data_IF_464227210057
#
_entry.id   IF_464227210057
#
_cell.length_a   1.000
_cell.length_b   1.000
_cell.length_c   1.000
_cell.angle_alpha   90.00
_cell.angle_beta   90.00
_cell.angle_gamma   90.00
#
_symmetry.space_group_name_H-M   'P 1'
#
loop_
_entity.id
_entity.type
_entity.pdbx_description
1 polymer ?
#
# COMPACT_ATOMS: atom_id res chain seq x y z
N UNK A 1 -18.70 3.50 15.63
CA UNK A 1 -17.79 3.03 16.02
C UNK A 1 -16.67 3.14 15.50
N UNK A 2 -15.43 3.40 16.69
CA UNK A 2 -14.13 3.58 16.21
C UNK A 2 -13.38 1.76 16.31
N UNK A 3 -12.80 1.73 15.48
CA UNK A 3 -12.74 0.12 14.91
C UNK A 3 -10.45 0.57 14.78
N UNK A 4 -9.44 -0.66 14.84
CA UNK A 4 -8.60 -1.25 14.54
C UNK A 4 -8.61 -1.74 13.28
N UNK A 5 -8.21 -1.97 12.76
CA UNK A 5 -7.93 -2.86 11.21
C UNK A 5 -6.67 -3.93 11.13
N UNK A 6 -6.00 -4.51 10.98
CA UNK A 6 -5.03 -4.54 11.16
C UNK A 6 -4.68 -6.21 9.98
N UNK A 7 -3.91 -6.30 8.74
CA UNK A 7 -4.01 -7.21 7.61
C UNK A 7 -2.47 -7.85 7.04
N UNK A 8 -2.18 -8.73 6.59
CA UNK A 8 -0.70 -9.12 6.49
C UNK A 8 -0.07 -7.99 5.10
N UNK A 9 0.96 -7.94 5.54
CA UNK A 9 1.99 -7.22 4.44
C UNK A 9 1.72 -7.74 3.09
N UNK A 10 1.76 -9.11 2.77
CA UNK A 10 1.97 -10.11 1.44
C UNK A 10 0.42 -10.07 1.54
N UNK A 11 -0.38 -10.22 0.26
CA UNK A 11 -1.69 -10.26 0.10
C UNK A 11 -2.19 -10.67 -1.62
N UNK A 12 -1.08 -10.98 -2.04
CA UNK A 12 -1.47 -11.10 -3.80
C UNK A 12 -1.44 -12.51 -3.71
N UNK A 13 -1.88 -13.45 -5.06
CA UNK A 13 -2.49 -14.01 -5.12
C UNK A 13 -1.62 -15.61 -4.74
N UNK A 14 -0.45 -15.51 -4.72
CA UNK A 14 0.58 -16.20 -5.10
C UNK A 14 1.24 -16.57 -3.33
N UNK A 15 0.90 -15.70 -2.30
CA UNK A 15 1.34 -16.08 -0.96
C UNK A 15 0.22 -15.77 -0.31
N UNK A 16 -1.39 -15.12 -0.58
CA UNK A 16 -2.34 -15.48 0.10
C UNK A 16 -3.33 -15.51 -0.66
N UNK A 17 -3.86 -16.30 -1.30
CA UNK A 17 -5.35 -16.38 -2.24
C UNK A 17 -6.26 -15.66 -1.80
N UNK A 18 -6.41 -16.16 -0.47
CA UNK A 18 -8.30 -15.50 0.48
C UNK A 18 -7.79 -14.76 1.63
N UNK A 19 -7.16 -12.89 1.53
CA UNK A 19 -6.92 -12.36 2.34
C UNK A 19 -7.66 -11.60 2.65
N UNK A 20 -7.82 -11.65 4.20
CA UNK A 20 -8.34 -10.95 4.92
C UNK A 20 -7.97 -10.01 5.94
N UNK A 21 -8.41 -8.62 6.24
CA UNK A 21 -8.48 -7.85 7.44
C UNK A 21 -9.08 -8.74 8.96
N UNK A 22 -8.39 -8.09 9.91
CA UNK A 22 -8.66 -8.58 11.40
C UNK A 22 -9.16 -7.30 11.93
N UNK A 23 -10.33 -7.50 12.85
CA UNK A 23 -10.97 -6.14 13.18
C UNK A 23 -11.14 -6.36 15.00
N UNK A 24 -10.86 -5.00 15.32
CA UNK A 24 -10.33 -4.88 16.60
C UNK A 24 -11.34 -3.90 17.11
N UNK A 25 -11.64 -3.58 18.30
CA UNK A 25 -12.18 -2.41 18.88
C UNK A 25 -10.66 -1.53 19.25
N UNK A 26 -11.20 -0.05 20.17
CA UNK A 26 -10.24 0.42 20.77
C UNK A 26 -9.52 0.23 21.68
N UNK A 27 -10.41 -1.53 22.65
CA UNK A 27 -9.18 -1.74 23.70
C UNK A 27 -9.21 -3.15 23.15
N UNK A 28 -8.75 -3.40 21.68
CA UNK A 28 -7.90 -4.78 20.90
C UNK A 28 -8.90 -5.78 21.55
N UNK A 29 -10.08 -5.51 21.66
CA UNK A 29 -10.81 -6.84 21.60
C UNK A 29 -11.13 -7.37 20.24
N UNK A 30 -10.79 -8.62 19.94
CA UNK A 30 -11.07 -9.11 18.38
C UNK A 30 -13.03 -8.95 18.35
N UNK A 31 -12.85 -8.57 16.52
CA UNK A 31 -14.73 -8.09 16.91
C UNK A 31 -15.12 -9.24 15.09
N UNK A 32 -13.68 -9.94 14.75
CA UNK A 32 -13.41 -10.59 13.61
C UNK A 32 -12.61 -10.52 12.45
N UNK A 33 -13.37 -10.96 11.50
CA UNK A 33 -12.41 -10.82 10.12
C UNK A 33 -13.37 -9.96 8.88
N UNK A 34 -12.47 -9.10 8.06
CA UNK A 34 -13.55 -8.93 6.69
C UNK A 34 -12.90 -8.89 5.80
N UNK A 35 -13.37 -9.11 4.42
CA UNK A 35 -12.65 -9.09 3.22
C UNK A 35 -11.49 -7.85 3.00
N UNK A 36 -10.29 -8.58 2.28
CA UNK A 36 -9.32 -8.12 2.16
C UNK A 36 -9.08 -7.86 0.82
N UNK A 37 -8.60 -6.97 -0.50
CA UNK A 37 -8.37 -7.29 -1.79
C UNK A 37 -7.37 -8.23 -1.53
N UNK A 38 -7.35 -9.07 -3.04
CA UNK A 38 -6.19 -9.43 -3.13
C UNK A 38 -4.80 -8.42 -3.85
N UNK A 39 -3.93 -8.21 -3.58
CA UNK A 39 -2.95 -7.15 -4.08
C UNK A 39 -1.52 -7.78 -3.83
N UNK A 40 -0.96 -7.23 -5.22
CA UNK A 40 0.59 -7.99 -5.28
C UNK A 40 1.54 -7.20 -4.88
N UNK A 41 2.43 -7.65 -4.31
CA UNK A 41 3.84 -6.79 -3.60
C UNK A 41 3.10 -6.92 -1.99
N UNK A 42 3.74 -5.98 -1.51
CA UNK A 42 3.81 -6.02 -0.15
C UNK A 42 3.19 -3.97 0.36
N UNK A 43 2.14 -4.54 1.47
CA UNK A 43 1.52 -3.27 1.78
C UNK A 43 2.14 -3.13 3.30
N UNK A 44 3.17 -1.91 3.07
CA UNK A 44 4.12 -2.02 4.29
C UNK A 44 3.32 -0.83 5.14
N UNK A 45 3.07 0.06 4.97
CA UNK A 45 1.82 1.11 5.76
C UNK A 45 0.60 1.73 5.27
N UNK A 46 -0.01 2.37 6.13
CA UNK A 46 -1.70 2.57 5.75
C UNK A 46 -1.75 4.02 6.58
N UNK A 47 -2.48 5.27 6.02
CA UNK A 47 -2.82 6.02 6.46
C UNK A 47 -4.12 5.92 7.80
N UNK A 48 -4.13 6.51 8.19
CA UNK A 48 -5.88 6.32 8.90
C UNK A 48 -6.62 7.05 7.97
N UNK A 49 -7.83 6.20 8.14
CA UNK A 49 -8.82 6.67 7.49
C UNK A 49 -9.51 7.82 7.27
N UNK A 50 -10.18 8.30 5.99
CA UNK A 50 -10.74 9.66 6.25
C UNK A 50 -12.40 9.38 6.77
N UNK A 51 -13.26 10.46 6.51
CA UNK A 51 -14.38 10.50 7.14
C UNK A 51 -15.40 10.05 6.34
N UNK A 52 -15.28 9.67 5.09
CA UNK A 52 -15.70 8.17 4.30
C UNK A 52 -15.13 7.02 4.16
N UNK A 53 -14.53 6.52 4.59
CA UNK A 53 -13.79 5.40 4.77
C UNK A 53 -12.64 5.01 4.04
N UNK A 54 -12.75 6.14 3.34
CA UNK A 54 -10.99 5.93 2.26
C UNK A 54 -9.64 6.09 3.28
N UNK A 55 -8.75 5.75 2.53
CA UNK A 55 -6.85 5.46 3.37
C UNK A 55 -6.28 5.04 2.07
N UNK A 56 -5.18 5.47 2.51
CA UNK A 56 -4.01 5.66 1.29
C UNK A 56 -3.18 4.70 2.09
N UNK A 57 -2.31 3.31 1.07
CA UNK A 57 -1.62 2.61 1.72
C UNK A 57 0.04 2.27 0.66
N UNK A 58 1.10 2.23 1.28
CA UNK A 58 2.06 2.12 0.71
C UNK A 58 1.93 0.51 -0.32
N UNK A 59 2.04 0.37 -1.41
CA UNK A 59 2.63 -1.12 -2.23
C UNK A 59 3.91 -0.94 -3.05
N UNK A 60 4.43 -1.89 -2.53
CA UNK A 60 6.02 -2.10 -2.19
C UNK A 60 6.69 -3.19 -2.69
N UNK A 61 7.35 -3.53 -3.71
CA UNK A 61 8.21 -4.50 -4.46
C UNK A 61 9.77 -4.70 -4.73
N UNK A 62 10.62 -5.05 -3.34
CA UNK A 62 11.93 -5.68 -4.11
C UNK A 62 12.29 -6.44 -4.73
N UNK A 63 13.05 -6.63 -5.79
CA UNK A 63 13.32 -7.29 -6.31
C UNK A 63 13.61 -8.66 -6.30
N UNK A 64 14.64 -9.03 -4.78
CA UNK A 64 14.98 -10.06 -4.31
C UNK A 64 13.73 -10.89 -3.89
N UNK A 65 12.73 -10.06 -3.55
CA UNK A 65 11.27 -10.94 -3.26
C UNK A 65 10.41 -11.79 -4.27
N UNK A 66 11.50 -12.46 -4.96
CA UNK A 66 10.96 -13.23 -5.98
C UNK A 66 9.06 -14.16 -5.87
N UNK A 67 9.07 -14.32 -4.66
CA UNK A 67 8.08 -15.21 -4.22
C UNK A 67 6.74 -14.35 -3.85
N UNK A 68 6.50 -13.13 -4.22
CA UNK A 68 5.82 -11.85 -4.17
C UNK A 68 5.62 -11.34 -5.39
N UNK A 69 6.39 -11.79 -6.55
CA UNK A 69 6.50 -11.38 -8.04
C UNK A 69 5.51 -11.99 -8.52
N UNK A 70 4.17 -11.20 -8.80
CA UNK A 70 3.17 -11.66 -9.86
C UNK A 70 3.64 -12.54 -10.89
N UNK A 71 2.81 -12.97 -11.90
CA UNK A 71 2.29 -12.98 -13.43
C UNK A 71 2.54 -12.19 -13.79
N UNK A 72 1.09 -10.94 -13.09
CA UNK A 72 0.25 -10.25 -13.77
C UNK A 72 0.30 -8.76 -12.84
N UNK A 73 1.06 -7.48 -12.78
CA UNK A 73 0.22 -6.76 -12.32
C UNK A 73 -0.95 -6.33 -12.54
N UNK A 74 -2.05 -6.35 -11.84
CA UNK A 74 -3.50 -5.35 -12.14
C UNK A 74 -3.74 -4.04 -11.94
N UNK A 75 -2.91 -3.73 -11.32
CA UNK A 75 -3.10 -1.67 -11.33
C UNK A 75 -2.20 -1.91 -12.32
N UNK A 76 -1.00 -2.48 -12.86
CA UNK A 76 0.00 -1.49 -13.79
C UNK A 76 -0.84 -1.98 -15.10
N UNK A 77 -1.72 -3.03 -15.30
CA UNK A 77 -2.24 -2.92 -16.37
C UNK A 77 -3.57 -2.89 -16.44
N UNK A 78 -4.26 -2.22 -15.63
CA UNK A 78 -5.43 -0.92 -15.81
C UNK A 78 -5.04 0.50 -15.63
N UNK A 79 -3.88 0.80 -15.11
CA UNK A 79 -3.67 2.44 -15.15
C UNK A 79 -2.55 2.76 -15.52
N UNK A 80 -1.44 1.63 -16.16
CA UNK A 80 0.00 1.59 -17.07
C UNK A 80 0.89 1.92 -15.70
N UNK A 81 2.46 1.83 -16.05
CA UNK A 81 3.16 1.99 -15.32
C UNK A 81 3.94 3.37 -15.06
N UNK A 82 3.97 3.28 -13.85
CA UNK A 82 5.28 5.05 -13.56
C UNK A 82 6.35 5.57 -14.26
N UNK A 83 6.90 6.60 -14.83
CA UNK A 83 7.35 6.65 -15.83
C UNK A 83 9.02 6.10 -15.82
N UNK A 84 9.42 6.71 -14.44
CA UNK A 84 10.40 6.02 -13.76
C UNK A 84 10.76 4.18 -13.26
N UNK A 85 9.54 3.66 -13.08
CA UNK A 85 9.35 2.15 -12.94
C UNK A 85 9.32 1.78 -14.75
N UNK A 86 9.29 2.26 -16.24
CA UNK A 86 9.14 1.86 -17.17
C UNK A 86 10.32 0.73 -17.53
N UNK A 87 11.67 0.80 -16.60
CA UNK A 87 13.34 0.20 -16.64
C UNK A 87 13.60 -0.36 -15.14
N UNK A 88 12.50 -0.14 -14.07
CA UNK A 88 13.03 -0.56 -13.15
C UNK A 88 12.50 -1.86 -12.49
N UNK A 89 12.81 -2.98 -11.76
CA UNK A 89 11.83 -3.92 -11.71
C UNK A 89 11.43 -3.66 -10.06
N UNK A 90 12.35 -3.14 -9.15
CA UNK A 90 10.96 -2.76 -7.92
C UNK A 90 9.60 -1.70 -8.25
N UNK A 91 8.77 -1.54 -7.68
CA UNK A 91 7.42 -1.51 -7.46
C UNK A 91 7.49 -0.40 -6.24
N UNK A 92 7.47 1.13 -6.56
CA UNK A 92 7.02 1.98 -5.08
C UNK A 92 6.14 2.69 -5.29
N UNK A 93 5.06 2.80 -5.06
CA UNK A 93 3.16 3.56 -5.36
C UNK A 93 2.63 3.37 -4.60
N UNK A 94 1.46 5.00 -4.21
CA UNK A 94 0.97 4.53 -2.89
C UNK A 94 -0.47 3.71 -3.99
N UNK A 95 -1.39 3.67 -3.26
CA UNK A 95 -2.61 3.34 -3.44
C UNK A 95 -4.03 3.39 -2.50
N UNK A 96 -5.07 3.80 -2.94
CA UNK A 96 -6.53 4.45 -2.43
C UNK A 96 -7.04 2.84 -1.87
N UNK A 97 -7.87 2.76 -0.99
CA UNK A 97 -8.58 1.88 -0.53
C UNK A 97 -9.31 2.21 0.09
N UNK A 98 -10.63 1.73 0.62
CA UNK A 98 -11.87 2.04 1.27
C UNK A 98 -12.19 1.19 2.05
N UNK A 99 -12.68 1.24 3.82
CA UNK A 99 -13.14 0.64 4.53
C UNK A 99 -14.95 0.62 4.29
N UNK A 100 -15.58 -0.16 3.83
CA UNK A 100 -16.76 -0.28 3.34
C UNK A 100 -17.45 -1.34 4.23
N UNK A 101 -19.27 -1.84 4.04
CA UNK A 101 -19.99 -2.68 4.89
C UNK A 101 -19.54 -3.81 4.60
N UNK A 102 -18.81 -4.44 3.34
CA UNK A 102 -18.48 -5.72 3.10
C UNK A 102 -16.92 -6.13 3.31
N UNK A 103 -16.13 -4.89 3.74
CA UNK A 103 -14.61 -5.16 3.90
C UNK A 103 -13.83 -3.94 3.44
N UNK A 104 -12.62 -4.41 3.08
CA UNK A 104 -11.86 -3.32 2.77
C UNK A 104 -11.17 -3.49 0.85
N UNK A 105 -11.55 -2.57 -0.06
CA UNK A 105 -11.87 -2.60 -1.38
C UNK A 105 -11.02 -1.66 -1.82
N UNK A 106 -10.04 -2.17 -2.56
CA UNK A 106 -9.04 -1.28 -3.66
C UNK A 106 -9.95 -0.34 -4.45
N UNK A 107 -9.69 0.90 -4.22
CA UNK A 107 -10.62 2.55 -5.09
C UNK A 107 -10.03 1.97 -6.71
N UNK A 108 -10.97 1.98 -7.31
CA UNK A 108 -10.49 2.37 -8.77
C UNK A 108 -10.47 3.64 -8.94
N UNK A 109 -8.61 3.76 -8.84
CA UNK A 109 -8.30 4.89 -9.04
C UNK A 109 -6.45 4.73 -9.67
N UNK A 110 -6.12 5.70 -10.33
CA UNK A 110 -4.87 5.41 -10.41
C UNK A 110 -3.77 5.41 -9.00
N UNK A 111 -2.52 5.09 -9.19
CA UNK A 111 -2.25 5.05 -8.23
C UNK A 111 -1.09 6.73 -8.01
N UNK A 112 -0.45 6.72 -7.43
CA UNK A 112 0.48 7.47 -7.09
C UNK A 112 2.14 7.17 -7.09
N UNK A 113 3.00 6.40 -8.17
CA UNK A 113 4.11 6.11 -8.54
C UNK A 113 4.82 7.00 -7.95
N UNK A 114 5.56 6.83 -6.91
CA UNK A 114 7.08 7.33 -6.63
C UNK A 114 7.86 7.37 -7.51
N UNK A 115 9.03 8.47 -7.67
CA UNK A 115 9.88 8.91 -8.72
C UNK A 115 10.73 8.08 -8.03
N UNK A 116 11.42 7.05 -8.89
CA UNK A 116 12.87 6.16 -8.56
C UNK A 116 14.34 7.36 -9.30
N UNK A 117 14.78 7.52 -8.53
CA UNK A 117 15.82 8.33 -9.08
C UNK A 117 17.41 7.04 -9.16
N UNK A 118 17.24 6.28 -8.73
CA UNK A 118 18.38 5.02 -8.41
C UNK A 118 17.56 3.27 -8.86
N UNK A 119 18.65 3.07 -9.39
CA UNK A 119 18.07 1.41 -9.23
C UNK A 119 17.72 0.50 -7.71
N UNK A 120 18.51 1.19 -6.78
CA UNK A 120 17.93 0.89 -5.18
C UNK A 120 16.67 0.89 -5.12
N UNK A 121 15.95 -0.04 -3.94
CA UNK A 121 14.86 0.16 -3.97
C UNK A 121 14.62 1.04 -2.38
N UNK A 122 14.07 1.31 -2.04
CA UNK A 122 13.77 2.33 -0.77
C UNK A 122 12.66 1.29 0.11
N UNK A 123 13.32 1.03 1.20
CA UNK A 123 12.11 0.56 1.98
C UNK A 123 11.04 1.49 2.77
N UNK A 124 9.90 1.42 2.15
CA UNK A 124 8.70 2.25 2.79
C UNK A 124 8.23 1.45 3.36
N UNK A 125 8.29 2.19 4.94
CA UNK A 125 7.53 1.83 6.23
C UNK A 125 7.44 2.47 6.70
N UNK A 126 6.64 3.87 6.60
CA UNK A 126 5.87 4.63 7.11
C UNK A 126 5.04 5.57 6.42
N UNK A 127 4.35 5.74 6.48
CA UNK A 127 3.19 6.94 5.64
C UNK A 127 2.01 7.75 6.21
N UNK A 128 2.06 9.04 6.23
CA UNK A 128 1.41 9.76 6.94
C UNK A 128 0.75 10.69 6.06
N UNK A 129 -0.46 11.13 6.09
CA UNK A 129 -1.31 12.41 5.78
C UNK A 129 -0.53 13.32 6.14
N UNK A 130 -0.04 14.49 5.12
CA UNK A 130 0.24 16.11 5.39
C UNK A 130 -0.30 16.99 4.46
N UNK A 131 -1.13 17.78 4.98
CA UNK A 131 -1.31 18.82 3.49
C UNK A 131 -2.04 18.34 2.70
N UNK A 132 -2.33 18.08 1.51
CA UNK A 132 -2.64 17.41 -0.02
C UNK A 132 -1.95 16.57 -0.15
N UNK A 133 -0.58 16.15 0.79
CA UNK A 133 0.13 15.05 0.08
C UNK A 133 0.29 14.28 1.67
N UNK A 134 1.83 13.59 1.24
CA UNK A 134 1.95 12.03 2.25
C UNK A 134 3.82 12.45 2.63
N UNK A 135 4.29 12.45 4.29
CA UNK A 135 5.38 12.40 4.25
C UNK A 135 5.50 10.88 4.40
N UNK A 136 6.60 10.19 4.07
CA UNK A 136 7.18 8.62 4.05
C UNK A 136 8.33 8.72 4.51
N UNK A 137 8.36 7.55 5.55
CA UNK A 137 9.73 7.43 6.11
C UNK A 137 9.96 5.70 5.36
N UNK A 138 11.79 5.64 5.43
CA UNK A 138 12.34 4.34 5.02
C UNK A 138 12.64 3.67 6.17
N UNK A 139 12.63 2.55 6.25
CA UNK A 139 13.14 1.48 6.98
C UNK A 139 14.93 0.93 7.08
N UNK A 140 15.41 2.11 6.46
CA UNK A 140 16.90 1.59 6.12
C UNK A 140 17.61 2.00 6.99
N UNK A 141 19.01 1.52 7.55
CA UNK A 141 20.15 1.49 8.28
C UNK A 141 21.62 1.69 7.19
N UNK A 142 22.06 2.95 7.63
CA UNK A 142 22.78 4.06 8.53
C UNK A 142 21.68 5.05 7.97
N UNK A 143 20.81 5.12 6.79
CA UNK A 143 20.52 6.18 5.98
C UNK A 143 18.68 5.91 5.82
N UNK A 144 18.25 6.01 6.64
CA UNK A 144 16.79 6.43 6.98
C UNK A 144 16.54 7.79 5.99
N UNK A 145 15.43 8.08 4.99
CA UNK A 145 14.70 9.20 4.31
C UNK A 145 13.69 9.50 4.95
N UNK A 146 13.44 10.69 5.07
CA UNK A 146 12.02 11.19 5.16
C UNK A 146 12.39 11.99 4.14
N UNK A 147 10.38 12.03 3.05
CA UNK A 147 9.95 12.10 2.28
C UNK A 147 8.84 12.98 2.07
N UNK A 148 8.63 13.81 1.03
CA UNK A 148 7.08 14.36 0.73
C UNK A 148 6.71 14.21 -0.81
N UNK A 149 5.61 13.44 -0.48
CA UNK A 149 5.11 13.19 -1.77
C UNK A 149 3.30 13.67 -1.86
N UNK A 150 3.69 14.73 -2.78
CA UNK A 150 2.60 15.39 -3.90
C UNK A 150 1.20 14.44 -3.71
N UNK A 151 0.19 15.02 -2.83
CA UNK A 151 -0.99 13.86 -3.31
C UNK A 151 -1.98 14.33 -4.31
N UNK A 152 -1.22 15.57 -4.90
CA UNK A 152 -2.19 16.26 -6.18
C UNK A 152 -2.36 15.27 -7.37
N UNK A 153 -3.75 14.74 -7.79
CA UNK A 153 -3.48 14.65 -8.70
C UNK A 153 -3.56 15.53 -9.68
N UNK A 154 -3.09 15.53 -10.67
CA UNK A 154 -3.65 16.56 -11.74
C UNK A 154 -4.68 16.04 -12.74
#
# INVERSE_FOLDING_TARGET
MQQVYTFYEANGINVNPEPVAHVFDLDLIPQGTVEFPSIEYRVTDATVTAGDGSFWAINYFYPGDTKLKPGDDQIALSYGIGQTHQTAEQVERIVEMQVTAEGIVLLDAAPIYLQLDSEESFNWEGLVRMGEGFLMVTDEYPTTILGYVSGVKE
#
